data_IF_744469733434
#
_entry.id   IF_744469733434
#
_cell.length_a   1.000
_cell.length_b   1.000
_cell.length_c   1.000
_cell.angle_alpha   90.00
_cell.angle_beta   90.00
_cell.angle_gamma   90.00
#
_symmetry.space_group_name_H-M   'P 1'
#
loop_
_entity.id
_entity.type
_entity.pdbx_description
1 polymer ?
#
# COMPACT_ATOMS: atom_id res chain seq x y z
N UNK A 1 -12.23 23.87 -3.48
CA UNK A 1 -11.40 23.21 -4.09
C UNK A 1 -10.63 21.47 -3.58
N UNK A 2 -10.86 21.97 -2.02
CA UNK A 2 -10.01 21.13 -0.74
C UNK A 2 -10.93 19.77 -0.79
N UNK A 3 -12.31 19.97 -0.99
CA UNK A 3 -13.40 18.65 -0.96
C UNK A 3 -12.76 17.53 -2.30
N UNK A 4 -12.78 18.32 -3.68
CA UNK A 4 -12.11 17.09 -4.18
C UNK A 4 -10.48 16.85 -4.25
N UNK A 5 -10.17 17.26 -3.80
CA UNK A 5 -8.63 16.71 -3.10
C UNK A 5 -8.72 15.26 -2.08
N UNK A 6 -9.67 15.43 -1.19
CA UNK A 6 -10.21 14.64 0.00
C UNK A 6 -11.06 13.13 -1.16
N UNK A 7 -11.71 13.55 -1.68
CA UNK A 7 -12.42 13.03 -2.55
C UNK A 7 -11.72 11.76 -3.09
N UNK A 8 -10.66 12.49 -4.28
CA UNK A 8 -9.72 11.38 -4.35
C UNK A 8 -9.13 10.55 -4.16
N UNK A 9 -8.48 11.22 -2.86
CA UNK A 9 -7.76 10.46 -2.36
C UNK A 9 -8.31 9.50 -1.33
N UNK A 10 -9.90 9.81 -1.03
CA UNK A 10 -10.89 9.01 -0.48
C UNK A 10 -11.05 7.44 -1.75
N UNK A 11 -10.98 7.93 -3.00
CA UNK A 11 -11.03 7.19 -4.13
C UNK A 11 -9.54 5.87 -4.27
N UNK A 12 -8.63 6.31 -4.36
CA UNK A 12 -7.49 5.86 -4.21
C UNK A 12 -6.95 5.29 -2.83
N UNK A 13 -7.56 5.54 -1.57
CA UNK A 13 -7.33 4.78 -0.58
C UNK A 13 -8.32 3.62 -0.57
N UNK A 14 -9.31 3.65 -1.00
CA UNK A 14 -10.26 2.18 -1.63
C UNK A 14 -9.27 1.18 -2.29
N UNK A 15 -9.24 2.00 -3.28
CA UNK A 15 -7.91 1.41 -4.23
C UNK A 15 -7.05 0.45 -3.49
N UNK A 16 -6.02 1.03 -2.83
CA UNK A 16 -4.87 0.79 -2.07
C UNK A 16 -5.56 -0.12 -0.86
N UNK A 17 -7.10 -0.08 -0.38
CA UNK A 17 -7.28 -1.15 0.61
C UNK A 17 -7.82 -2.50 -0.25
N UNK A 18 -7.71 -2.35 -1.17
CA UNK A 18 -8.48 -3.52 -2.12
C UNK A 18 -7.05 -4.03 -2.66
N UNK A 19 -6.20 -3.47 -2.49
CA UNK A 19 -4.97 -4.08 -3.52
C UNK A 19 -3.82 -4.75 -2.46
N UNK A 20 -4.62 -4.01 -1.14
CA UNK A 20 -3.72 -4.49 -0.02
C UNK A 20 -4.74 -5.81 0.56
N UNK A 21 -5.43 -5.85 0.26
CA UNK A 21 -6.50 -7.39 0.52
C UNK A 21 -5.86 -8.50 -1.08
N UNK A 22 -6.11 -8.41 -1.47
CA UNK A 22 -5.07 -8.84 -3.04
C UNK A 22 -3.97 -9.48 -2.85
N UNK A 23 -3.09 -8.33 -2.37
CA UNK A 23 -1.54 -8.94 -1.89
C UNK A 23 -1.73 -9.96 -0.35
N UNK A 24 -2.75 -10.04 0.81
CA UNK A 24 -3.15 -10.88 1.37
C UNK A 24 -3.54 -12.25 0.86
N UNK A 25 -4.69 -11.96 0.02
CA UNK A 25 -5.07 -13.24 -0.45
C UNK A 25 -4.50 -13.96 -1.40
N UNK A 26 -3.58 -13.41 -2.21
CA UNK A 26 -2.15 -13.98 -2.97
C UNK A 26 -1.59 -14.66 -2.30
N UNK A 27 -0.71 -14.05 -1.04
CA UNK A 27 0.09 -14.95 -0.09
C UNK A 27 -0.54 -15.84 0.57
N UNK A 28 -1.62 -15.85 1.41
CA UNK A 28 -2.50 -16.83 1.76
C UNK A 28 -2.53 -17.97 0.84
N UNK A 29 -2.96 -17.76 -0.73
CA UNK A 29 -2.78 -19.12 -1.34
C UNK A 29 -1.45 -19.96 -1.85
N UNK A 30 -0.56 -19.01 -1.67
CA UNK A 30 1.33 -19.66 -1.26
C UNK A 30 1.23 -20.06 -0.48
N UNK A 31 0.45 -20.00 0.90
CA UNK A 31 0.87 -20.18 1.88
C UNK A 31 0.15 -22.19 2.04
N UNK A 32 -1.06 -22.12 1.48
CA UNK A 32 -1.39 -22.88 1.26
C UNK A 32 -1.36 -24.01 0.35
N UNK A 33 -0.25 -23.48 -1.05
CA UNK A 33 0.05 -24.45 -1.63
C UNK A 33 -0.59 -24.90 -2.66
N UNK A 34 -1.69 -23.88 -2.67
CA UNK A 34 -2.98 -23.68 -4.41
C UNK A 34 -1.71 -22.97 -5.61
N UNK A 35 -1.06 -22.00 -5.36
CA UNK A 35 -0.51 -21.16 -6.77
C UNK A 35 0.93 -21.39 -6.23
N UNK A 36 1.85 -21.36 -7.53
CA UNK A 36 3.18 -22.00 -7.49
C UNK A 36 3.88 -20.54 -7.79
N UNK A 37 5.13 -20.52 -6.41
CA UNK A 37 5.77 -19.27 -6.15
C UNK A 37 6.05 -18.04 -7.29
N UNK A 38 6.62 -18.90 -8.30
CA UNK A 38 6.84 -17.80 -9.35
C UNK A 38 5.82 -17.16 -9.99
N UNK A 39 4.64 -18.25 -10.34
CA UNK A 39 3.56 -17.43 -11.19
C UNK A 39 2.69 -16.04 -9.66
N UNK A 40 3.25 -16.43 -8.53
CA UNK A 40 2.90 -15.64 -7.37
C UNK A 40 3.47 -14.08 -7.32
N UNK A 41 4.89 -14.62 -7.50
CA UNK A 41 5.75 -13.12 -7.57
C UNK A 41 5.55 -12.38 -8.77
N UNK A 42 5.42 -12.62 -10.38
CA UNK A 42 5.34 -12.38 -11.04
C UNK A 42 3.63 -11.45 -11.07
N UNK A 43 2.35 -12.00 -10.57
CA UNK A 43 1.23 -11.09 -9.79
C UNK A 43 1.43 -10.38 -9.06
N UNK A 44 2.37 -10.21 -8.18
CA UNK A 44 2.57 -9.64 -6.99
C UNK A 44 3.40 -8.28 -7.37
N UNK A 45 4.88 -8.72 -8.37
CA UNK A 45 5.35 -7.62 -8.51
C UNK A 45 4.86 -6.48 -9.61
N UNK A 46 4.13 -6.91 -10.22
CA UNK A 46 3.53 -6.18 -11.67
C UNK A 46 2.54 -4.88 -10.41
N UNK A 47 1.74 -5.46 -9.69
CA UNK A 47 0.80 -4.49 -8.32
C UNK A 47 1.85 -3.94 -7.40
N UNK A 48 2.86 -4.14 -7.12
CA UNK A 48 3.40 -3.35 -6.66
C UNK A 48 4.17 -2.05 -7.06
N UNK A 49 4.58 -1.70 -8.48
CA UNK A 49 4.59 -0.32 -8.84
C UNK A 49 3.12 0.44 -8.60
N UNK A 50 2.40 -0.18 -9.15
CA UNK A 50 0.72 0.83 -8.99
C UNK A 50 0.67 1.17 -7.75
N UNK A 51 0.79 0.11 -6.64
CA UNK A 51 1.00 0.28 -4.95
C UNK A 51 1.87 1.82 -4.96
N UNK A 52 2.96 1.61 -4.95
CA UNK A 52 3.77 2.77 -4.58
C UNK A 52 3.90 4.16 -5.26
N UNK A 53 3.32 4.01 -6.42
CA UNK A 53 2.64 5.23 -7.21
C UNK A 53 1.16 5.83 -6.65
N UNK A 54 0.13 5.10 -6.56
CA UNK A 54 -0.98 5.63 -6.07
C UNK A 54 -0.61 6.38 -4.56
N UNK A 55 0.66 5.59 -3.34
CA UNK A 55 0.23 5.87 -2.24
C UNK A 55 1.09 7.32 -2.89
N UNK A 56 2.28 7.27 -3.01
CA UNK A 56 3.13 8.36 -3.58
C UNK A 56 1.96 9.87 -3.87
N UNK A 57 1.49 9.26 -4.49
CA UNK A 57 0.43 10.67 -5.62
C UNK A 57 -0.50 11.19 -4.21
N UNK A 58 -1.02 10.40 -3.24
CA UNK A 58 -1.76 10.76 -2.26
C UNK A 58 -0.92 11.77 -1.31
N UNK A 59 0.26 11.31 -0.79
CA UNK A 59 1.21 11.62 -0.19
C UNK A 59 1.61 13.09 -0.83
N UNK A 60 2.47 13.09 -2.05
CA UNK A 60 2.15 14.46 -2.30
C UNK A 60 0.77 15.30 -2.47
N UNK A 61 0.27 15.22 -2.53
CA UNK A 61 -1.06 15.86 -2.81
C UNK A 61 -1.56 16.21 -1.49
N UNK A 62 -1.32 15.60 -0.44
CA UNK A 62 -1.39 15.95 1.36
C UNK A 62 -0.33 17.00 1.45
N UNK A 63 0.64 17.31 1.17
CA UNK A 63 1.68 17.93 0.80
C UNK A 63 1.42 19.23 0.22
N UNK A 64 0.52 19.28 -0.86
CA UNK A 64 0.25 20.77 -1.78
C UNK A 64 -1.30 21.40 -1.10
N UNK A 65 -2.08 20.13 -0.38
CA UNK A 65 -3.02 20.86 0.45
C UNK A 65 -2.16 21.25 1.61
N UNK A 66 -1.67 21.27 2.24
CA UNK A 66 -1.21 21.83 3.46
C UNK A 66 -1.74 21.27 4.57
N UNK A 67 -2.06 19.92 4.20
CA UNK A 67 -2.22 19.12 5.80
C UNK A 67 -1.43 18.40 6.02
N UNK A 68 -0.23 19.08 7.41
CA UNK A 68 0.99 18.82 7.79
C UNK A 68 0.37 17.18 8.67
N UNK A 69 -0.74 17.15 9.46
CA UNK A 69 -1.16 15.76 10.09
C UNK A 69 -1.53 14.82 9.31
N UNK A 70 -2.13 14.76 8.43
CA UNK A 70 -1.97 13.60 7.86
C UNK A 70 -1.29 13.39 6.78
N UNK A 71 0.00 14.53 6.31
CA UNK A 71 1.05 14.07 5.52
C UNK A 71 2.21 13.31 5.96
N UNK A 72 2.02 13.72 8.15
CA UNK A 72 3.02 13.57 8.37
C UNK A 72 2.92 11.75 9.16
N UNK A 73 1.26 11.54 8.81
CA UNK A 73 0.96 10.29 9.01
C UNK A 73 1.70 9.10 8.35
N UNK A 74 1.26 9.49 6.66
CA UNK A 74 1.50 9.16 5.48
C UNK A 74 2.72 8.73 5.52
N UNK A 75 3.67 9.52 5.94
CA UNK A 75 5.46 9.72 5.60
C UNK A 75 5.83 8.43 6.39
N UNK A 76 5.88 7.83 7.19
CA UNK A 76 6.54 6.50 7.55
C UNK A 76 6.27 5.45 6.61
N UNK A 77 4.94 4.90 6.27
CA UNK A 77 4.49 4.16 5.41
C UNK A 77 4.79 4.49 3.58
N UNK A 78 5.53 5.28 3.52
CA UNK A 78 5.65 6.08 1.93
C UNK A 78 7.33 5.86 1.55
N UNK A 79 7.57 6.20 3.22
CA UNK A 79 9.12 6.16 3.31
C UNK A 79 9.50 4.46 3.06
N UNK A 80 9.17 3.95 3.62
CA UNK A 80 8.88 2.15 4.20
C UNK A 80 8.76 1.80 2.61
N UNK A 81 7.93 1.81 2.37
CA UNK A 81 7.22 1.49 0.44
C UNK A 81 8.89 1.85 -0.51
N UNK A 82 9.21 3.02 -0.38
CA UNK A 82 10.59 3.43 -1.34
C UNK A 82 11.89 3.11 -0.73
N UNK A 83 11.99 3.25 0.46
CA UNK A 83 12.75 2.64 1.08
C UNK A 83 13.16 0.57 0.52
N UNK A 84 12.02 0.17 0.35
CA UNK A 84 11.81 -1.69 0.11
C UNK A 84 12.07 -1.64 -1.24
N UNK A 85 11.74 -0.40 -1.87
CA UNK A 85 11.71 -0.64 -3.77
C UNK A 85 13.07 -0.50 -4.30
N UNK A 86 13.95 0.79 -3.37
CA UNK A 86 15.21 0.89 -3.43
C UNK A 86 16.21 -0.05 -3.07
N UNK A 87 16.04 -0.59 -1.82
CA UNK A 87 16.89 -1.89 -1.24
C UNK A 87 16.98 -3.04 -2.03
N UNK A 88 15.95 -3.43 -3.05
CA UNK A 88 15.96 -4.53 -3.78
C UNK A 88 17.03 -4.88 -4.19
N UNK A 89 18.40 -5.78 -4.28
CA UNK A 89 18.96 -5.95 -4.67
C UNK A 89 18.94 -6.34 -6.30
N UNK A 90 19.92 -6.29 -7.55
CA UNK A 90 19.51 -6.12 -9.05
C UNK A 90 19.80 -7.37 -9.20
N UNK A 91 20.01 -8.68 -8.48
CA UNK A 91 19.84 -9.41 -9.45
C UNK A 91 18.50 -10.36 -8.89
N UNK A 92 17.34 -9.74 -8.05
CA UNK A 92 16.40 -10.17 -7.70
C UNK A 92 15.11 -9.99 -8.94
N UNK A 93 14.13 -11.30 -9.31
CA UNK A 93 13.29 -10.80 -10.19
C UNK A 93 12.54 -10.23 -9.94
N UNK A 94 12.70 -8.84 -8.91
CA UNK A 94 11.50 -8.14 -8.70
C UNK A 94 11.90 -8.00 -6.86
N UNK A 95 10.76 -7.09 -5.97
CA UNK A 95 10.40 -7.21 -4.49
C UNK A 95 10.08 -9.05 -3.77
N UNK A 96 9.63 -9.37 -4.85
CA UNK A 96 9.52 -11.22 -4.21
C UNK A 96 9.98 -11.70 -5.02
N UNK A 97 11.33 -12.65 -4.62
CA UNK A 97 11.58 -13.69 -5.41
C UNK A 97 11.00 -15.14 -5.21
N UNK A 98 10.90 -15.86 -5.85
CA UNK A 98 10.26 -17.19 -5.82
C UNK A 98 11.31 -18.01 -5.25
N UNK A 99 12.61 -18.10 -4.81
CA UNK A 99 13.54 -18.66 -4.03
C UNK A 99 13.58 -18.09 -2.69
N UNK A 100 13.23 -16.94 -2.44
CA UNK A 100 13.07 -16.45 -0.81
C UNK A 100 11.84 -16.71 0.04
N UNK A 101 10.54 -16.86 -1.03
CA UNK A 101 9.46 -16.23 -0.78
C UNK A 101 8.88 -18.46 -0.09
N UNK A 102 9.66 -19.18 -0.27
CA UNK A 102 9.19 -20.52 -0.06
C UNK A 102 9.90 -20.40 1.61
N UNK A 103 10.67 -19.73 1.67
CA UNK A 103 11.46 -19.64 3.57
C UNK A 103 9.77 -19.31 4.21
N UNK A 104 9.69 -19.99 5.12
CA UNK A 104 8.42 -20.13 5.72
C UNK A 104 8.09 -19.19 6.64
N UNK A 105 9.49 -18.64 6.76
CA UNK A 105 9.88 -17.17 8.12
C UNK A 105 9.82 -16.27 7.19
N UNK A 106 10.03 -15.77 5.77
CA UNK A 106 9.68 -14.55 5.21
C UNK A 106 8.61 -14.28 4.94
N UNK A 107 7.96 -15.52 4.15
CA UNK A 107 5.84 -15.39 4.31
C UNK A 107 5.65 -15.07 5.19
N UNK A 108 5.26 -15.35 6.64
CA UNK A 108 5.23 -14.72 7.29
C UNK A 108 5.24 -13.63 7.59
N UNK A 109 6.39 -12.74 7.32
CA UNK A 109 7.48 -11.62 8.01
C UNK A 109 6.37 -10.68 6.60
N UNK A 110 5.86 -11.04 5.39
CA UNK A 110 5.33 -10.29 4.21
C UNK A 110 3.81 -10.00 4.31
N UNK A 111 3.32 -11.13 5.03
CA UNK A 111 2.10 -11.25 5.34
C UNK A 111 1.70 -10.09 6.35
N UNK A 112 2.35 -10.09 7.36
CA UNK A 112 2.61 -9.37 8.61
C UNK A 112 2.44 -7.72 8.06
N UNK A 113 3.36 -7.78 7.24
CA UNK A 113 3.81 -6.60 6.77
C UNK A 113 2.48 -5.96 5.83
N UNK A 114 1.77 -6.96 4.94
CA UNK A 114 0.66 -6.58 4.05
C UNK A 114 -0.34 -6.19 5.03
N UNK A 115 -0.68 -6.97 6.60
CA UNK A 115 -1.37 -6.47 7.27
C UNK A 115 -1.69 -5.36 7.93
N UNK A 116 -0.65 -5.62 8.23
CA UNK A 116 0.03 -3.74 8.61
C UNK A 116 -0.90 -2.96 7.56
N UNK A 117 0.14 -2.92 6.61
CA UNK A 117 -0.42 -1.88 5.37
C UNK A 117 -1.94 -2.11 5.12
N UNK A 118 -2.84 -3.20 5.17
CA UNK A 118 -3.81 -3.03 5.47
C UNK A 118 -4.64 -2.10 6.36
N UNK A 119 -4.30 -2.56 8.16
CA UNK A 119 -4.94 -1.71 8.75
C UNK A 119 -4.73 -0.38 9.00
N UNK A 120 -3.19 0.44 8.44
CA UNK A 120 -2.98 1.90 8.23
C UNK A 120 -3.80 2.42 6.97
N UNK A 121 -4.09 1.89 5.41
CA UNK A 121 -5.24 2.71 4.88
C UNK A 121 -6.68 2.39 5.08
N UNK A 122 -6.85 1.84 6.14
CA UNK A 122 -8.26 1.68 6.97
C UNK A 122 -8.49 2.56 7.63
N UNK A 123 -7.21 2.87 8.75
CA UNK A 123 -7.45 4.25 9.49
C UNK A 123 -7.21 5.43 9.10
N UNK A 124 -6.58 5.29 7.55
CA UNK A 124 -6.16 6.79 6.84
C UNK A 124 -7.62 7.10 6.32
N UNK A 125 -8.39 6.12 5.85
CA UNK A 125 -9.90 6.17 5.03
C UNK A 125 -10.51 6.51 5.92
N UNK A 126 -10.96 6.30 7.22
CA UNK A 126 -11.89 7.09 8.13
C UNK A 126 -11.21 8.46 8.57
N UNK A 127 -10.05 8.90 8.59
CA UNK A 127 -9.62 9.63 8.25
C UNK A 127 -10.07 10.98 7.40
N UNK A 128 -9.58 10.70 6.03
CA UNK A 128 -9.73 11.22 4.82
C UNK A 128 -11.27 11.57 4.94
N UNK A 129 -12.62 10.59 5.47
CA UNK A 129 -13.60 10.67 4.98
C UNK A 129 -13.94 11.82 6.53
N UNK A 130 -13.92 11.78 6.93
CA UNK A 130 -14.20 12.95 8.37
C UNK A 130 -13.49 14.03 7.77
N UNK A 131 -12.36 14.10 7.22
CA UNK A 131 -11.85 15.82 6.72
C UNK A 131 -12.65 16.22 5.69
N UNK A 132 -13.29 15.00 4.16
CA UNK A 132 -13.98 15.44 3.98
C UNK A 132 -15.44 16.02 4.03
N UNK A 133 -16.16 15.34 5.36
CA UNK A 133 -16.84 16.16 5.66
C UNK A 133 -16.94 17.12 6.23
N UNK A 134 -16.02 17.38 7.66
CA UNK A 134 -15.72 18.85 7.51
C UNK A 134 -15.30 20.11 6.34
N UNK A 135 -14.52 19.60 5.32
CA UNK A 135 -14.50 20.35 4.15
C UNK A 135 -15.78 21.08 3.99
N UNK A 136 -16.82 19.99 3.61
CA UNK A 136 -18.19 20.05 2.78
C UNK A 136 -19.05 20.77 4.24
N UNK A 137 -18.61 20.98 5.18
CA UNK A 137 -19.59 21.71 6.41
C UNK A 137 -19.17 23.11 6.24
N UNK A 138 -17.60 22.81 5.93
CA UNK A 138 -17.37 24.42 6.23
C UNK A 138 -17.31 25.27 4.80
N UNK A 139 -17.31 24.46 4.11
CA UNK A 139 -17.74 25.64 2.36
C UNK A 139 -19.25 26.10 2.45
#
# INVERSE_FOLDING_TARGET
MEVVVFVFSLLDCCALIFLSVYFIITLSDLECDYINARSCCSKLNKWVIPELIGHAIVTVLMLISLHWFIFLLNLPVATWNIYRFIMVPSGNMGVFDPTEIHNRGQLKSHMKEAMIKLGFHLLCFFMYLYSMILALIND
#
